data_IF_251989958492
#
_entry.id   IF_251989958492
#
_cell.length_a   1.000
_cell.length_b   1.000
_cell.length_c   1.000
_cell.angle_alpha   90.00
_cell.angle_beta   90.00
_cell.angle_gamma   90.00
#
_symmetry.space_group_name_H-M   'P 1'
#
loop_
_entity.id
_entity.type
_entity.pdbx_description
1 polymer ?
#
# COMPACT_ATOMS: atom_id res chain seq x y z
N UNK A 1 -17.78 6.26 29.94
CA UNK A 1 -16.98 7.69 29.71
C UNK A 1 -17.85 8.11 28.54
N UNK A 2 -18.26 9.23 29.03
CA UNK A 2 -19.61 9.93 27.89
C UNK A 2 -18.73 10.81 27.00
N UNK A 3 -19.26 10.57 25.60
CA UNK A 3 -19.33 10.95 24.71
C UNK A 3 -19.01 12.71 24.60
N UNK A 4 -18.28 13.48 24.71
CA UNK A 4 -18.84 14.33 24.42
C UNK A 4 -20.11 15.45 23.44
N UNK A 5 -20.84 16.31 24.26
CA UNK A 5 -21.38 16.68 23.27
C UNK A 5 -21.04 16.95 22.30
N UNK A 6 -20.01 17.68 21.58
CA UNK A 6 -19.52 18.38 20.50
C UNK A 6 -18.99 16.82 19.54
N UNK A 7 -18.53 15.52 20.11
CA UNK A 7 -18.18 14.25 19.55
C UNK A 7 -19.44 13.81 18.99
N UNK A 8 -20.64 13.97 19.85
CA UNK A 8 -21.98 13.68 19.40
C UNK A 8 -22.76 14.61 18.27
N UNK A 9 -22.85 15.52 18.38
CA UNK A 9 -23.35 16.06 17.41
C UNK A 9 -22.36 16.18 15.93
N UNK A 10 -21.33 15.56 15.85
CA UNK A 10 -20.51 15.52 14.43
C UNK A 10 -20.25 13.92 14.35
N UNK A 11 -20.71 13.37 14.83
CA UNK A 11 -21.27 12.01 14.91
C UNK A 11 -22.17 11.53 14.03
N UNK A 12 -23.55 12.38 14.71
CA UNK A 12 -24.97 12.24 13.79
C UNK A 12 -24.82 13.18 12.87
N UNK A 13 -24.27 14.54 12.71
CA UNK A 13 -23.72 15.08 11.17
C UNK A 13 -23.07 14.03 10.18
N UNK A 14 -22.34 13.17 10.81
CA UNK A 14 -21.66 12.18 9.97
C UNK A 14 -22.63 11.06 9.62
N UNK A 15 -22.96 10.66 10.48
CA UNK A 15 -24.02 9.73 9.81
C UNK A 15 -25.05 9.77 9.13
N UNK A 16 -25.69 11.04 9.31
CA UNK A 16 -26.53 11.67 8.28
C UNK A 16 -25.66 11.83 6.95
N UNK A 17 -24.94 11.88 6.59
CA UNK A 17 -24.24 12.24 5.43
C UNK A 17 -23.89 11.40 4.77
N UNK A 18 -23.33 9.85 5.52
CA UNK A 18 -23.39 8.75 5.21
C UNK A 18 -23.81 7.97 4.66
N UNK A 19 -24.62 8.27 3.44
CA UNK A 19 -25.49 7.07 3.34
C UNK A 19 -24.45 6.44 2.20
N UNK A 20 -24.19 4.81 2.52
CA UNK A 20 -23.38 4.17 2.03
C UNK A 20 -24.01 4.41 0.43
N UNK A 21 -23.09 3.25 -0.20
CA UNK A 21 -23.12 3.56 -1.95
C UNK A 21 -24.51 2.86 -2.48
N UNK A 22 -25.46 3.60 -3.15
CA UNK A 22 -26.75 3.36 -3.47
C UNK A 22 -27.21 2.82 -4.44
N UNK A 23 -26.05 2.74 -5.42
CA UNK A 23 -25.91 2.55 -6.93
C UNK A 23 -24.88 1.23 -6.65
N UNK A 24 -25.28 0.88 -8.22
CA UNK A 24 -24.46 -0.86 -8.26
C UNK A 24 -22.84 -0.08 -8.48
N UNK A 25 -22.31 0.75 -9.06
CA UNK A 25 -21.27 1.47 -9.37
C UNK A 25 -20.32 2.00 -7.99
N UNK A 26 -21.22 2.35 -7.43
CA UNK A 26 -21.20 2.68 -5.90
C UNK A 26 -20.66 2.08 -5.11
N UNK A 27 -21.62 0.97 -4.76
CA UNK A 27 -21.29 -0.54 -3.95
C UNK A 27 -19.91 -1.39 -4.84
N UNK A 28 -19.38 -1.36 -6.26
CA UNK A 28 -18.47 -1.88 -6.57
C UNK A 28 -17.07 -0.83 -6.49
N UNK A 29 -17.05 0.39 -6.29
CA UNK A 29 -16.62 0.87 -6.24
C UNK A 29 -16.12 1.01 -4.21
N UNK A 30 -16.74 0.66 -3.94
CA UNK A 30 -16.89 0.52 -2.30
C UNK A 30 -16.45 -0.62 -1.96
N UNK A 31 -16.83 -2.03 -2.67
CA UNK A 31 -16.11 -3.29 -2.58
C UNK A 31 -14.71 -3.54 -3.19
N UNK A 32 -14.51 -2.81 -4.26
CA UNK A 32 -12.94 -1.81 -4.63
C UNK A 32 -11.95 -1.26 -3.65
N UNK A 33 -12.78 -0.71 -2.45
CA UNK A 33 -11.63 -0.14 -1.67
C UNK A 33 -11.28 -1.22 -0.55
N UNK A 34 -12.29 -2.04 -0.07
CA UNK A 34 -12.33 -3.27 0.38
C UNK A 34 -10.57 -4.15 0.35
N UNK A 35 -11.17 -4.53 -1.54
CA UNK A 35 -10.08 -5.06 -1.94
C UNK A 35 -8.50 -4.56 -2.50
N UNK A 36 -8.61 -3.26 -2.29
CA UNK A 36 -7.34 -2.17 -2.34
C UNK A 36 -6.81 -2.41 -1.51
N UNK A 37 -6.98 -2.38 -0.10
CA UNK A 37 -6.23 -2.36 1.00
C UNK A 37 -6.06 -3.87 1.45
N UNK A 38 -6.15 -4.83 0.83
CA UNK A 38 -5.85 -6.64 1.21
C UNK A 38 -6.60 -7.13 2.52
N UNK A 39 -7.72 -5.83 3.40
CA UNK A 39 -8.44 -6.51 4.53
C UNK A 39 -9.45 -7.88 4.34
N UNK A 40 -9.98 -7.92 2.71
CA UNK A 40 -10.86 -9.39 2.78
C UNK A 40 -9.54 -10.48 2.30
N UNK A 41 -8.97 -10.37 1.87
CA UNK A 41 -8.16 -11.26 1.60
C UNK A 41 -7.20 -12.20 3.06
N UNK A 42 -7.97 -12.17 4.13
CA UNK A 42 -7.17 -13.01 4.79
C UNK A 42 -8.09 -14.58 5.18
N UNK A 43 -7.16 -15.59 5.04
CA UNK A 43 -8.04 -16.98 5.04
C UNK A 43 -8.74 -17.11 6.48
N UNK A 44 -9.81 -17.73 5.84
CA UNK A 44 -11.07 -18.02 7.04
C UNK A 44 -12.07 -16.89 7.29
N UNK A 45 -13.08 -17.56 7.84
CA UNK A 45 -14.04 -16.57 8.55
C UNK A 45 -13.84 -15.57 9.86
N UNK A 46 -13.72 -14.23 9.56
CA UNK A 46 -13.50 -13.33 10.48
C UNK A 46 -14.58 -14.12 11.77
N UNK A 47 -15.50 -14.44 11.46
CA UNK A 47 -16.57 -14.85 12.57
C UNK A 47 -16.23 -15.64 13.21
N UNK A 48 -15.36 -17.03 12.88
CA UNK A 48 -14.91 -18.38 13.29
C UNK A 48 -14.04 -17.80 14.61
N UNK A 49 -13.04 -17.04 13.73
CA UNK A 49 -11.81 -16.76 14.50
C UNK A 49 -11.87 -15.58 16.06
N UNK A 50 -12.96 -14.74 15.24
CA UNK A 50 -13.58 -14.08 16.92
C UNK A 50 -14.34 -15.20 17.71
N UNK A 51 -15.43 -15.56 17.49
CA UNK A 51 -15.99 -16.95 18.18
C UNK A 51 -14.82 -17.83 18.88
N UNK A 52 -13.83 -18.46 18.13
CA UNK A 52 -13.14 -19.20 18.68
C UNK A 52 -12.21 -18.73 19.68
N UNK A 53 -11.67 -17.35 19.38
CA UNK A 53 -11.06 -16.74 20.40
C UNK A 53 -11.77 -15.97 21.87
N UNK A 54 -13.02 -16.04 21.49
CA UNK A 54 -13.75 -15.04 22.86
C UNK A 54 -14.29 -16.35 23.37
N UNK A 55 -14.45 -17.64 22.81
CA UNK A 55 -14.59 -18.76 23.39
C UNK A 55 -13.47 -18.97 24.49
N UNK A 56 -11.84 -19.11 23.79
CA UNK A 56 -11.12 -19.28 24.60
C UNK A 56 -10.60 -18.49 25.78
N UNK A 57 -10.99 -17.19 25.43
CA UNK A 57 -10.99 -16.37 26.47
C UNK A 57 -12.40 -16.48 28.01
N UNK A 58 -13.36 -17.32 27.75
CA UNK A 58 -14.09 -17.12 29.03
C UNK A 58 -14.34 -18.58 28.99
N UNK A 59 -13.39 -19.60 28.67
CA UNK A 59 -13.57 -20.90 29.06
C UNK A 59 -13.40 -21.49 30.42
N UNK A 60 -13.18 -20.30 31.23
CA UNK A 60 -13.43 -20.96 32.60
C UNK A 60 -13.81 -20.07 33.22
N UNK A 61 -14.05 -18.45 32.79
CA UNK A 61 -15.17 -17.54 33.30
C UNK A 61 -16.54 -18.25 33.95
N UNK A 62 -16.49 -17.76 35.04
CA UNK A 62 -17.73 -17.85 36.18
C UNK A 62 -18.93 -16.64 35.57
N UNK A 63 -18.36 -15.66 34.78
CA UNK A 63 -19.29 -14.56 34.57
C UNK A 63 -19.80 -14.09 33.33
N UNK A 64 -20.80 -14.36 33.12
CA UNK A 64 -21.92 -14.27 31.50
C UNK A 64 -21.41 -13.02 30.76
N UNK A 65 -21.54 -12.09 32.03
CA UNK A 65 -21.55 -10.58 31.03
C UNK A 65 -19.87 -10.22 30.99
N UNK A 66 -18.84 -10.58 30.94
CA UNK A 66 -17.69 -10.88 30.56
C UNK A 66 -17.14 -11.17 28.99
N UNK A 67 -18.43 -11.94 29.02
CA UNK A 67 -18.52 -12.48 27.02
C UNK A 67 -18.70 -10.97 26.02
N UNK A 68 -19.42 -10.21 26.49
CA UNK A 68 -19.19 -8.93 25.42
C UNK A 68 -17.91 -8.34 25.65
N UNK A 69 -17.05 -8.61 26.72
CA UNK A 69 -15.65 -7.87 26.21
C UNK A 69 -14.70 -9.19 25.94
N UNK A 70 -15.00 -9.98 25.86
CA UNK A 70 -14.27 -11.54 25.11
C UNK A 70 -14.04 -11.11 23.72
N UNK A 71 -15.57 -10.86 22.90
CA UNK A 71 -16.15 -10.87 21.66
C UNK A 71 -15.23 -8.80 21.34
N UNK A 72 -15.52 -8.17 22.08
CA UNK A 72 -14.76 -6.86 21.70
C UNK A 72 -12.83 -7.04 21.87
N UNK A 73 -12.48 -7.69 22.79
CA UNK A 73 -10.80 -8.46 22.54
C UNK A 73 -10.91 -9.30 21.16
N UNK A 74 -11.67 -9.79 21.06
CA UNK A 74 -11.43 -10.68 19.74
C UNK A 74 -11.59 -10.13 18.61
N UNK A 75 -12.39 -9.50 18.38
CA UNK A 75 -12.87 -8.39 16.71
C UNK A 75 -11.67 -7.56 17.14
N UNK A 76 -10.90 -6.96 18.08
CA UNK A 76 -9.89 -5.87 17.94
C UNK A 76 -8.45 -6.76 17.38
N UNK A 77 -8.63 -7.90 18.07
CA UNK A 77 -7.48 -8.69 17.66
C UNK A 77 -7.29 -9.19 15.98
N UNK A 78 -8.75 -9.78 15.84
CA UNK A 78 -8.77 -10.23 14.41
C UNK A 78 -8.25 -8.96 13.43
N UNK A 79 -8.72 -7.53 13.62
CA UNK A 79 -8.74 -6.80 12.81
C UNK A 79 -6.96 -5.97 12.86
N UNK A 80 -6.46 -6.67 13.70
CA UNK A 80 -4.89 -5.96 13.63
C UNK A 80 -4.32 -7.03 13.48
N UNK A 81 -4.76 -7.86 13.31
CA UNK A 81 -3.99 -9.48 11.95
C UNK A 81 -3.95 -9.02 11.05
N UNK A 82 -5.43 -8.73 10.73
CA UNK A 82 -5.59 -8.99 9.01
C UNK A 82 -4.29 -7.09 8.80
N UNK A 83 -4.83 -6.01 9.08
CA UNK A 83 -3.99 -4.95 9.06
C UNK A 83 -2.32 -5.50 8.92
N UNK A 84 -2.11 -5.76 9.72
CA UNK A 84 -0.48 -6.81 9.68
C UNK A 84 -0.26 -7.49 8.51
N UNK A 85 -1.35 -8.12 8.14
CA UNK A 85 -1.01 -9.06 7.04
C UNK A 85 -1.11 -8.06 5.63
N UNK A 86 -2.22 -7.27 5.78
CA UNK A 86 -2.22 -6.14 4.40
C UNK A 86 -0.92 -5.50 4.36
N UNK A 87 -0.05 -5.15 5.32
CA UNK A 87 0.46 -4.80 5.34
C UNK A 87 1.68 -5.25 4.65
N UNK A 88 2.23 -6.34 4.93
CA UNK A 88 3.01 -7.53 4.55
C UNK A 88 3.11 -7.76 3.22
N UNK A 89 1.56 -8.15 2.67
CA UNK A 89 0.99 -7.70 1.36
C UNK A 89 1.45 -6.81 0.59
N UNK A 90 1.19 -5.50 1.14
CA UNK A 90 1.27 -4.38 0.68
C UNK A 90 2.79 -4.22 0.13
N UNK A 91 3.87 -4.69 1.17
CA UNK A 91 5.06 -4.97 0.87
C UNK A 91 5.45 -5.67 -0.71
N UNK A 92 5.37 -7.04 -0.53
CA UNK A 92 5.33 -8.27 -1.39
C UNK A 92 4.67 -7.96 -2.73
N UNK A 93 3.54 -7.51 -2.93
CA UNK A 93 3.24 -6.83 -4.02
C UNK A 93 4.37 -5.65 -4.79
N UNK A 94 4.57 -4.96 -3.72
CA UNK A 94 5.74 -3.94 -4.68
C UNK A 94 6.91 -4.90 -5.01
N UNK A 95 7.50 -6.23 -4.18
CA UNK A 95 8.44 -7.02 -4.35
C UNK A 95 8.57 -7.26 -6.18
N UNK A 96 7.05 -8.15 -6.13
CA UNK A 96 6.45 -8.67 -7.28
C UNK A 96 6.55 -7.85 -8.74
N UNK A 97 6.67 -6.40 -8.33
CA UNK A 97 6.99 -5.80 -9.54
C UNK A 97 8.00 -5.49 -10.11
N UNK A 98 8.03 -5.93 -11.19
CA UNK A 98 9.70 -6.06 -12.07
C UNK A 98 9.54 -4.45 -11.86
N UNK A 99 10.99 -4.43 -11.74
CA UNK A 99 11.67 -2.86 -11.80
C UNK A 99 11.98 -1.92 -12.94
N UNK A 100 11.52 -0.89 -12.42
CA UNK A 100 11.06 -0.36 -13.82
C UNK A 100 12.23 -0.79 -15.06
N UNK A 101 11.51 -0.48 -16.68
CA UNK A 101 12.80 -0.82 -17.59
C UNK A 101 14.15 0.01 -17.75
N UNK A 102 14.98 -0.41 -18.39
CA UNK A 102 15.93 0.66 -18.74
C UNK A 102 15.67 1.34 -19.61
N UNK A 103 15.41 2.51 -18.98
CA UNK A 103 15.20 3.83 -19.81
C UNK A 103 16.40 4.90 -18.95
N UNK A 104 16.50 6.08 -19.74
CA UNK A 104 17.52 6.72 -19.43
C UNK A 104 17.60 7.07 -17.96
N UNK A 105 16.21 7.87 -17.43
CA UNK A 105 16.10 8.24 -16.03
C UNK A 105 16.45 7.10 -15.06
N UNK A 106 16.47 6.39 -14.96
CA UNK A 106 16.88 4.90 -14.36
C UNK A 106 18.29 4.37 -14.22
N UNK A 107 18.61 4.63 -15.65
CA UNK A 107 20.04 4.66 -15.72
C UNK A 107 20.72 5.28 -15.13
N UNK A 108 20.48 6.55 -15.26
CA UNK A 108 21.43 7.54 -14.45
C UNK A 108 20.92 7.49 -13.01
N UNK A 109 19.94 7.08 -12.50
CA UNK A 109 19.75 6.98 -11.06
C UNK A 109 20.65 5.77 -10.88
N UNK A 110 20.75 4.86 -11.10
CA UNK A 110 21.63 3.27 -10.87
C UNK A 110 22.44 4.02 -11.32
N UNK A 111 23.47 4.39 -11.78
CA UNK A 111 24.81 5.34 -11.89
C UNK A 111 24.85 6.28 -10.60
N UNK A 112 24.29 7.27 -10.50
CA UNK A 112 24.17 7.71 -9.38
C UNK A 112 24.66 6.78 -8.11
N UNK A 113 23.43 5.64 -7.88
CA UNK A 113 23.57 4.90 -6.60
C UNK A 113 24.73 4.61 -6.45
N UNK A 114 25.15 3.83 -7.53
CA UNK A 114 26.76 3.14 -8.00
C UNK A 114 28.02 4.38 -7.88
N UNK A 115 27.98 5.35 -7.29
CA UNK A 115 29.01 6.77 -7.20
C UNK A 115 29.69 6.28 -9.26
N UNK A 116 28.94 5.99 -10.11
CA UNK A 116 29.75 6.22 -11.52
C UNK A 116 29.53 7.70 -12.25
N UNK A 117 30.16 8.38 -11.37
CA UNK A 117 30.29 9.99 -12.39
C UNK A 117 30.79 9.57 -13.67
N UNK A 118 31.46 9.02 -14.24
CA UNK A 118 32.54 8.88 -15.41
C UNK A 118 31.28 8.34 -16.02
N UNK A 119 30.68 7.48 -15.74
CA UNK A 119 29.25 6.95 -16.76
C UNK A 119 27.96 8.11 -16.88
N UNK A 120 27.90 8.81 -15.70
CA UNK A 120 26.66 9.58 -15.86
C UNK A 120 27.25 10.70 -16.86
N UNK A 121 28.52 11.00 -16.95
CA UNK A 121 29.14 12.19 -17.77
C UNK A 121 29.03 11.88 -18.99
N UNK A 122 29.36 10.80 -19.18
CA UNK A 122 29.47 9.39 -21.08
C UNK A 122 27.80 9.82 -21.24
N UNK A 123 27.23 9.28 -20.35
CA UNK A 123 25.56 8.98 -20.77
C UNK A 123 25.09 10.56 -21.29
N UNK A 124 25.75 11.65 -20.49
CA UNK A 124 25.12 13.31 -20.80
C UNK A 124 26.11 13.49 -22.07
N UNK A 125 26.75 13.20 -22.47
CA UNK A 125 27.55 13.08 -23.90
C UNK A 125 26.70 12.84 -24.73
N UNK A 126 26.25 11.35 -24.75
CA UNK A 126 25.27 11.04 -25.80
C UNK A 126 24.14 11.56 -25.85
N UNK A 127 23.58 11.67 -24.46
CA UNK A 127 21.88 12.58 -24.77
C UNK A 127 22.47 13.61 -25.53
N UNK A 128 23.46 14.44 -25.03
CA UNK A 128 23.44 15.61 -26.10
C UNK A 128 24.08 16.05 -27.15
N UNK A 129 24.21 14.99 -27.90
CA UNK A 129 25.22 14.30 -29.31
C UNK A 129 23.66 13.70 -30.12
N UNK A 130 22.59 12.87 -29.20
CA UNK A 130 21.47 13.16 -30.12
C UNK A 130 20.36 13.96 -30.47
N UNK A 131 20.78 14.73 -29.35
CA UNK A 131 20.00 16.11 -29.14
C UNK A 131 20.17 17.07 -30.36
N UNK A 132 21.51 17.27 -30.48
CA UNK A 132 22.30 17.89 -31.80
C UNK A 132 21.64 17.38 -33.39
N UNK A 133 21.67 15.98 -33.12
CA UNK A 133 21.40 15.62 -34.24
C UNK A 133 20.14 15.24 -34.62
N UNK A 134 19.21 15.55 -32.92
CA UNK A 134 17.87 15.32 -34.08
C UNK A 134 17.26 16.77 -34.36
N UNK A 135 17.83 18.14 -33.72
CA UNK A 135 17.88 19.46 -33.68
C UNK A 135 17.66 19.68 -35.26
N UNK A 136 18.84 19.31 -36.09
CA UNK A 136 19.60 19.20 -37.05
C UNK A 136 18.31 18.44 -38.05
N UNK A 137 17.84 17.52 -37.82
CA UNK A 137 17.22 16.70 -39.10
C UNK A 137 15.50 17.11 -38.84
N UNK A 138 15.51 18.41 -37.76
CA UNK A 138 13.99 18.97 -37.68
C UNK A 138 14.16 20.10 -38.20
N UNK A 139 15.45 20.98 -38.11
CA UNK A 139 15.61 21.85 -39.38
C UNK A 139 15.72 21.97 -40.61
N UNK A 140 16.02 20.29 -41.00
CA UNK A 140 15.77 19.85 -42.41
C UNK A 140 14.96 19.43 -42.62
N UNK A 141 13.57 19.88 -41.77
CA UNK A 141 12.29 19.42 -42.46
C UNK A 141 12.09 17.74 -42.03
N UNK A 142 12.43 17.14 -41.65
CA UNK A 142 12.54 15.44 -41.72
C UNK A 142 11.46 15.68 -40.20
N UNK A 143 10.64 15.12 -40.34
CA UNK A 143 9.20 15.21 -39.48
C UNK A 143 9.38 12.89 -38.72
N UNK A 144 9.80 12.38 -39.32
CA UNK A 144 9.89 11.37 -39.27
C UNK A 144 10.90 10.62 -38.25
N UNK A 145 10.82 9.62 -37.36
CA UNK A 145 11.95 9.11 -36.42
C UNK A 145 12.86 8.34 -36.99
N UNK A 146 14.32 8.07 -36.99
CA UNK A 146 15.28 7.86 -37.95
C UNK A 146 15.00 5.86 -37.88
N UNK A 147 15.13 5.09 -38.93
CA UNK A 147 15.36 3.87 -38.25
C UNK A 147 16.54 2.97 -38.22
N UNK A 148 17.36 4.10 -38.20
CA UNK A 148 18.85 3.69 -38.11
C UNK A 148 19.66 4.74 -37.91
N UNK A 149 20.84 4.27 -36.99
CA UNK A 149 22.24 5.66 -37.07
C UNK A 149 21.79 5.84 -35.35
N UNK A 150 22.66 6.43 -34.59
CA UNK A 150 22.93 7.07 -33.65
C UNK A 150 21.54 7.38 -32.96
N UNK A 151 20.42 8.05 -32.92
CA UNK A 151 19.44 8.27 -32.92
C UNK A 151 18.42 6.85 -32.91
N UNK A 152 18.31 6.15 -33.42
CA UNK A 152 17.82 5.11 -33.39
C UNK A 152 18.14 3.84 -32.51
N UNK A 153 20.07 3.78 -32.62
CA UNK A 153 20.19 3.13 -31.70
C UNK A 153 20.22 3.70 -30.04
N UNK A 154 20.37 5.01 -29.39
CA UNK A 154 20.01 6.07 -28.57
C UNK A 154 18.80 4.82 -27.87
N UNK A 155 17.46 5.48 -29.43
CA UNK A 155 16.14 5.31 -28.92
C UNK A 155 15.81 3.48 -28.59
N UNK A 156 16.87 2.80 -29.37
CA UNK A 156 16.39 1.68 -29.05
C UNK A 156 16.61 1.00 -27.61
N UNK A 157 18.57 1.57 -27.39
CA UNK A 157 18.99 1.14 -26.11
C UNK A 157 18.14 1.85 -24.61
N UNK A 158 17.19 2.89 -24.79
CA UNK A 158 16.55 3.36 -23.34
C UNK A 158 15.19 3.38 -23.69
N UNK A 159 14.90 3.02 -24.82
CA UNK A 159 13.01 3.23 -25.29
C UNK A 159 12.67 2.20 -26.23
N UNK A 160 13.16 1.38 -26.44
CA UNK A 160 12.85 -0.23 -27.16
C UNK A 160 11.97 -0.54 -26.45
N UNK A 161 11.28 -1.65 -27.33
CA UNK A 161 10.71 -2.67 -26.88
C UNK A 161 11.68 -3.32 -25.55
N UNK A 162 11.10 -3.69 -24.47
CA UNK A 162 12.27 -4.62 -23.57
C UNK A 162 11.93 -5.88 -23.64
N UNK A 163 12.75 -6.69 -23.64
CA UNK A 163 13.24 -8.19 -23.78
C UNK A 163 12.31 -7.97 -21.95
N UNK A 164 11.14 -9.25 -21.67
CA UNK A 164 11.02 -9.37 -20.17
C UNK A 164 12.29 -10.01 -19.50
N UNK A 165 13.66 -10.33 -19.63
CA UNK A 165 14.36 -10.47 -19.00
C UNK A 165 14.49 -10.11 -17.59
N UNK A 166 14.94 -11.14 -16.71
CA UNK A 166 14.84 -11.10 -15.70
C UNK A 166 15.63 -9.59 -14.81
N UNK A 167 14.76 -8.39 -14.49
CA UNK A 167 14.38 -7.45 -13.83
C UNK A 167 15.10 -7.82 -12.67
N UNK A 168 16.35 -7.14 -12.18
CA UNK A 168 16.55 -7.43 -10.61
C UNK A 168 14.94 -7.48 -9.87
N UNK A 169 15.09 -8.29 -8.62
CA UNK A 169 13.79 -7.76 -7.56
C UNK A 169 14.36 -6.68 -7.19
N UNK A 170 13.42 -5.79 -7.05
CA UNK A 170 13.76 -4.45 -6.26
C UNK A 170 13.90 -4.58 -4.65
N UNK A 171 14.86 -3.61 -4.31
CA UNK A 171 15.46 -4.03 -3.22
C UNK A 171 14.51 -3.62 -1.98
N UNK A 172 14.54 -4.85 -1.11
CA UNK A 172 13.48 -4.16 -0.12
C UNK A 172 13.03 -2.72 0.46
N UNK A 173 14.37 -2.48 0.12
CA UNK A 173 13.92 -0.58 1.04
C UNK A 173 13.78 -0.15 0.07
N UNK A 174 13.75 -0.04 -1.41
CA UNK A 174 13.05 0.31 -2.42
C UNK A 174 11.51 0.18 -2.43
N UNK A 175 11.17 -0.75 -2.43
CA UNK A 175 9.84 -2.02 -2.08
C UNK A 175 9.16 -1.24 -0.25
N UNK A 176 10.04 -0.97 0.43
CA UNK A 176 9.62 -0.09 1.86
C UNK A 176 8.85 1.28 1.56
N UNK A 177 9.73 2.18 0.61
CA UNK A 177 9.92 3.21 0.52
C UNK A 177 8.74 3.71 -0.33
N UNK A 178 8.50 2.95 -0.81
CA UNK A 178 7.43 3.19 -2.22
C UNK A 178 5.94 2.74 -1.67
N UNK A 179 6.12 1.87 -0.28
CA UNK A 179 4.75 1.28 0.16
C UNK A 179 4.43 2.68 1.44
N UNK A 180 5.27 3.10 1.80
CA UNK A 180 5.05 4.34 2.67
C UNK A 180 3.67 5.06 3.04
N UNK A 181 3.14 5.60 1.74
CA UNK A 181 1.96 6.38 2.43
C UNK A 181 0.85 5.27 2.41
N UNK A 182 0.61 4.03 1.92
CA UNK A 182 -0.19 2.69 2.23
C UNK A 182 0.27 2.66 3.28
N UNK A 183 1.17 2.05 3.87
CA UNK A 183 1.60 1.89 5.21
C UNK A 183 1.28 2.57 6.65
N UNK A 184 1.67 4.05 6.26
CA UNK A 184 1.35 5.35 6.84
C UNK A 184 -0.47 5.22 7.17
N UNK A 185 -0.91 4.93 6.08
CA UNK A 185 -2.71 4.55 6.40
C UNK A 185 -3.14 3.62 6.93
N UNK A 186 -2.73 2.15 6.84
CA UNK A 186 -2.87 1.39 8.07
C UNK A 186 -2.31 1.36 9.30
N UNK A 187 -1.13 2.02 9.42
CA UNK A 187 -0.24 2.06 10.74
C UNK A 187 -1.49 3.20 11.49
N UNK A 188 -2.31 4.29 11.22
CA UNK A 188 -3.88 4.66 12.31
C UNK A 188 -4.81 3.38 12.47
N UNK A 189 -5.23 3.06 11.13
CA UNK A 189 -6.01 1.79 11.68
C UNK A 189 -5.34 0.84 13.05
N UNK A 190 -4.24 0.80 12.47
CA UNK A 190 -3.87 -0.37 13.70
C UNK A 190 -3.69 0.30 14.84
N UNK A 191 -2.97 1.22 14.98
CA UNK A 191 -3.35 2.34 16.54
C UNK A 191 -4.85 2.70 16.99
N UNK A 192 -5.58 2.26 16.43
CA UNK A 192 -7.28 2.72 16.46
C UNK A 192 -7.93 1.38 17.16
N UNK A 193 -7.32 0.25 16.27
CA UNK A 193 -7.63 -1.44 16.77
C UNK A 193 -7.04 -1.71 18.44
N UNK A 194 -5.72 -1.40 18.18
CA UNK A 194 -4.97 -1.28 19.29
C UNK A 194 -5.75 -0.63 20.71
N UNK A 195 -5.83 0.47 20.72
CA UNK A 195 -6.81 1.22 21.30
C UNK A 195 -7.99 0.69 21.95
N UNK A 196 -8.65 0.09 20.63
CA UNK A 196 -10.06 -0.59 20.91
C UNK A 196 -9.61 -1.92 22.04
N UNK A 197 -9.07 -2.80 21.61
CA UNK A 197 -8.60 -4.40 21.89
C UNK A 197 -7.87 -3.58 23.62
N UNK A 198 -7.10 -2.69 23.82
CA UNK A 198 -6.55 -2.20 25.07
C UNK A 198 -8.06 -1.63 26.02
N UNK A 199 -8.55 -0.82 25.73
CA UNK A 199 -9.70 -0.46 26.45
C UNK A 199 -10.97 -1.89 26.77
N UNK A 200 -10.84 -2.47 25.91
CA UNK A 200 -11.89 -3.92 26.06
C UNK A 200 -11.15 -4.90 27.31
N UNK A 201 -9.58 -5.20 27.13
CA UNK A 201 -8.99 -5.71 28.04
C UNK A 201 -9.01 -5.05 28.81
N UNK A 202 -9.00 -3.69 29.34
CA UNK A 202 -8.82 -3.02 31.11
C UNK A 202 -10.76 -3.30 31.26
N UNK A 203 -11.70 -3.38 30.26
CA UNK A 203 -13.21 -3.94 31.19
C UNK A 203 -13.43 -5.36 31.63
N UNK A 204 -12.62 -6.40 30.59
CA UNK A 204 -12.55 -7.64 30.88
C UNK A 204 -11.55 -8.02 32.36
N UNK A 205 -10.61 -7.34 32.46
CA UNK A 205 -9.92 -7.27 33.40
C UNK A 205 -10.35 -6.68 34.76
N UNK A 206 -11.05 -5.17 35.01
CA UNK A 206 -12.05 -5.01 35.74
C UNK A 206 -12.51 -5.46 36.56
N UNK A 207 -12.01 -6.19 38.02
CA UNK A 207 -12.95 -6.77 38.86
C UNK A 207 -14.41 -5.50 39.35
N UNK A 208 -15.68 -6.29 39.06
CA UNK A 208 -16.79 -5.33 39.14
C UNK A 208 -16.84 -6.22 40.53
N UNK A 209 -15.77 -5.77 41.59
CA UNK A 209 -16.51 -6.12 43.34
C UNK A 209 -17.72 -5.31 43.18
N UNK A 210 -18.84 -5.95 43.38
CA UNK A 210 -20.53 -5.46 44.13
C UNK A 210 -19.77 -4.92 45.68
#
# INVERSE_FOLDING_TARGET
MASSHRKLRANRGNAQKSTGPRTGAGKLRSSRNAVRHGLTSSEGSPAEAIARIAEELCREDPFPYRQHHAVAIAEAQVVIERIRKARVDTIERLRRVKAPPKGLLNTVVAKIEAGDIKGIIALLCRQTAVNKEMLKRMKAGERTAPKEGIIADYFNEFFGPQDAGPSPPRTDLECVVRALPELARLEHYERRALVRKRRAVRAFAARFDN
#
